data_IF_093286384303
#
_entry.id   IF_093286384303
#
_cell.length_a   1.000
_cell.length_b   1.000
_cell.length_c   1.000
_cell.angle_alpha   90.00
_cell.angle_beta   90.00
_cell.angle_gamma   90.00
#
_symmetry.space_group_name_H-M   'P 1'
#
loop_
_entity.id
_entity.type
_entity.pdbx_description
1 polymer ?
#
# COMPACT_ATOMS: atom_id res chain seq x y z
N UNK A 1 -3.62 -12.72 -19.30
CA UNK A 1 -4.15 -11.68 -18.14
C UNK A 1 -3.59 -10.54 -18.04
N UNK A 2 -4.59 -9.47 -18.20
CA UNK A 2 -4.41 -8.20 -18.20
C UNK A 2 -4.60 -7.35 -17.36
N UNK A 3 -5.67 -7.62 -16.50
CA UNK A 3 -6.18 -7.18 -15.06
C UNK A 3 -6.16 -8.38 -14.21
N UNK A 4 -6.37 -7.93 -12.83
CA UNK A 4 -6.35 -8.50 -11.48
C UNK A 4 -6.90 -7.62 -10.28
N UNK A 5 -7.43 -8.11 -9.41
CA UNK A 5 -8.39 -7.60 -8.26
C UNK A 5 -8.16 -7.98 -7.07
N UNK A 6 -7.72 -7.50 -6.17
CA UNK A 6 -8.08 -8.56 -4.67
C UNK A 6 -8.65 -7.44 -3.44
N UNK A 7 -9.46 -8.05 -2.89
CA UNK A 7 -9.37 -7.00 -1.68
C UNK A 7 -9.02 -7.36 -0.08
N UNK A 8 -9.00 -6.82 0.58
CA UNK A 8 -7.58 -6.61 1.83
C UNK A 8 -8.22 -5.86 3.12
N UNK A 9 -8.51 -6.51 3.91
CA UNK A 9 -9.07 -5.56 5.01
C UNK A 9 -7.74 -5.20 6.04
N UNK A 10 -7.80 -4.12 5.71
CA UNK A 10 -6.90 -3.91 6.82
C UNK A 10 -6.86 -3.05 8.43
N UNK A 11 -6.14 -3.62 9.13
CA UNK A 11 -6.87 -3.24 10.90
C UNK A 11 -5.88 -2.37 11.41
N UNK A 12 -6.31 -1.94 12.20
CA UNK A 12 -5.22 -0.94 13.53
C UNK A 12 -3.58 -1.85 13.84
N UNK A 13 -4.12 -3.33 13.96
CA UNK A 13 -3.31 -3.75 14.26
C UNK A 13 -2.05 -4.27 13.26
N UNK A 14 -2.46 -4.03 11.47
CA UNK A 14 -1.88 -3.92 10.33
C UNK A 14 -0.77 -2.77 10.37
N UNK A 15 -1.40 -1.96 11.01
CA UNK A 15 -0.54 -0.88 10.90
C UNK A 15 0.65 -0.84 11.98
N UNK A 16 0.31 -0.35 13.13
CA UNK A 16 1.35 -1.44 13.97
C UNK A 16 2.12 -2.49 13.96
N UNK A 17 2.09 -3.51 12.99
CA UNK A 17 3.13 -4.24 12.38
C UNK A 17 3.54 -3.88 11.78
N UNK A 18 3.12 -2.47 11.08
CA UNK A 18 3.80 -1.78 9.72
C UNK A 18 5.07 -1.38 10.35
N UNK A 19 4.64 -0.68 11.43
CA UNK A 19 5.35 0.28 12.20
C UNK A 19 6.79 -0.15 12.41
N UNK A 20 6.37 -1.43 13.32
CA UNK A 20 7.12 -2.56 13.83
C UNK A 20 8.70 -2.71 13.10
N UNK A 21 7.94 -3.44 11.80
CA UNK A 21 8.73 -3.67 10.76
C UNK A 21 9.82 -2.76 9.89
N UNK A 22 8.96 -1.28 10.05
CA UNK A 22 9.77 -0.11 9.55
C UNK A 22 10.10 0.51 9.99
N UNK A 23 9.92 0.71 11.13
CA UNK A 23 11.02 1.47 12.22
C UNK A 23 9.88 2.49 12.18
N UNK A 24 8.62 2.92 11.53
CA UNK A 24 8.20 4.12 11.25
C UNK A 24 6.91 4.66 12.31
N UNK A 25 7.50 4.89 13.45
CA UNK A 25 6.77 4.76 14.52
C UNK A 25 5.64 6.26 15.08
N UNK A 26 5.93 7.13 13.72
CA UNK A 26 5.18 8.25 13.56
C UNK A 26 3.67 8.48 13.95
N UNK A 27 3.40 9.04 15.41
CA UNK A 27 2.17 8.93 16.03
C UNK A 27 1.26 9.30 15.32
N UNK A 28 1.10 9.86 14.22
CA UNK A 28 -0.39 9.90 13.30
C UNK A 28 -0.79 8.69 12.74
N UNK A 29 0.53 7.80 13.11
CA UNK A 29 -0.07 6.51 12.55
C UNK A 29 -0.14 5.68 13.72
N UNK A 30 0.04 5.53 14.85
CA UNK A 30 0.67 4.86 15.86
C UNK A 30 -0.25 5.44 17.38
N UNK A 31 -0.68 6.76 17.41
CA UNK A 31 -0.75 7.10 18.47
C UNK A 31 -2.13 7.88 18.63
N UNK A 32 -2.99 7.24 18.89
CA UNK A 32 -4.44 7.46 18.85
C UNK A 32 -4.90 8.90 20.01
N UNK A 33 -4.43 9.07 20.71
CA UNK A 33 -4.65 10.11 21.54
C UNK A 33 -3.65 11.86 20.85
N UNK A 34 -2.56 11.42 20.10
CA UNK A 34 -1.97 12.55 19.28
C UNK A 34 -2.79 12.62 17.93
N UNK A 35 -3.66 11.60 17.71
CA UNK A 35 -3.73 11.79 15.86
C UNK A 35 -5.38 12.34 16.79
N UNK A 36 -5.97 12.11 17.84
CA UNK A 36 -7.17 13.14 17.66
C UNK A 36 -6.90 14.57 18.04
N UNK A 37 -6.08 14.85 17.83
CA UNK A 37 -5.94 16.40 17.89
C UNK A 37 -5.63 16.60 16.59
N UNK A 38 -5.29 15.97 15.74
CA UNK A 38 -5.54 16.32 14.14
C UNK A 38 -6.69 16.67 13.48
N UNK A 39 -6.41 17.05 12.32
CA UNK A 39 -7.73 17.16 11.51
C UNK A 39 -8.31 15.84 10.91
N UNK A 40 -7.50 15.02 11.16
CA UNK A 40 -8.08 13.23 10.62
C UNK A 40 -8.63 12.62 12.07
N UNK A 41 -8.57 13.37 13.09
CA UNK A 41 -9.43 13.05 14.38
C UNK A 41 -9.20 11.56 14.66
N UNK A 42 -8.27 10.55 13.60
CA UNK A 42 -7.79 9.19 13.94
C UNK A 42 -6.57 8.65 13.11
N UNK A 43 -6.22 7.84 14.12
CA UNK A 43 -4.65 7.33 13.37
C UNK A 43 -5.09 6.71 11.99
N UNK A 44 -4.22 7.49 11.19
CA UNK A 44 -4.38 6.94 9.76
C UNK A 44 -3.00 6.20 9.36
N UNK A 45 -3.37 5.28 7.98
CA UNK A 45 -2.52 4.18 7.89
C UNK A 45 -1.46 4.63 7.54
N UNK A 46 0.09 4.27 7.46
CA UNK A 46 1.00 4.57 6.79
C UNK A 46 0.76 4.55 5.32
N UNK A 47 0.86 5.74 4.48
CA UNK A 47 1.56 5.47 2.81
C UNK A 47 1.86 4.66 2.45
N UNK A 48 3.41 4.48 3.24
CA UNK A 48 4.18 3.26 2.44
C UNK A 48 3.63 2.10 2.33
N UNK A 49 2.46 1.41 3.52
CA UNK A 49 1.78 0.68 3.26
C UNK A 49 1.18 -0.01 2.02
N UNK A 50 0.85 0.95 1.50
CA UNK A 50 0.15 0.84 -0.04
C UNK A 50 1.34 -0.02 -0.70
N UNK A 51 2.59 0.33 -0.95
CA UNK A 51 3.83 -0.02 -1.57
C UNK A 51 3.48 -1.74 -1.44
N UNK A 52 3.69 -1.91 -0.26
CA UNK A 52 3.37 -3.14 0.25
C UNK A 52 2.40 -4.32 -0.84
N UNK A 53 1.19 -3.64 -0.99
CA UNK A 53 0.04 -4.09 -1.38
C UNK A 53 0.18 -4.05 -2.71
N UNK A 54 0.92 -2.83 -3.82
CA UNK A 54 1.17 -3.35 -5.05
C UNK A 54 2.31 -4.29 -5.22
N UNK A 55 3.19 -4.44 -4.50
CA UNK A 55 4.03 -5.39 -4.57
C UNK A 55 3.53 -6.73 -4.42
N UNK A 56 2.67 -7.28 -3.74
CA UNK A 56 1.68 -7.98 -3.61
C UNK A 56 0.82 -8.17 -5.33
N UNK A 57 0.21 -7.31 -5.69
CA UNK A 57 -0.34 -7.23 -6.88
C UNK A 57 0.60 -7.84 -7.97
N UNK A 58 1.56 -7.09 -8.09
CA UNK A 58 2.80 -7.66 -8.94
C UNK A 58 3.18 -9.15 -9.04
N UNK A 59 3.39 -9.34 -7.83
CA UNK A 59 4.58 -10.73 -7.55
C UNK A 59 3.53 -11.77 -7.40
N UNK A 60 2.17 -11.41 -6.95
CA UNK A 60 1.41 -12.74 -6.97
C UNK A 60 0.20 -12.89 -7.91
N UNK A 61 -0.14 -11.73 -8.09
CA UNK A 61 -1.36 -11.47 -9.21
C UNK A 61 -0.80 -11.54 -10.85
N UNK A 62 -0.45 -9.94 -11.29
CA UNK A 62 -0.37 -9.59 -12.44
C UNK A 62 1.20 -8.77 -12.63
N UNK A 63 2.41 -9.37 -13.08
CA UNK A 63 2.32 -10.64 -13.79
C UNK A 63 2.73 -11.57 -13.16
N UNK A 64 3.25 -11.64 -11.94
CA UNK A 64 3.04 -12.73 -10.96
C UNK A 64 4.39 -13.14 -10.24
N UNK A 65 4.31 -14.40 -10.10
CA UNK A 65 5.36 -14.77 -9.30
C UNK A 65 6.96 -15.19 -9.98
N UNK A 66 7.11 -14.63 -11.22
CA UNK A 66 8.26 -13.93 -12.16
C UNK A 66 8.34 -12.78 -12.13
N UNK A 67 7.95 -11.71 -11.33
CA UNK A 67 8.11 -10.34 -11.27
C UNK A 67 9.45 -9.98 -10.74
N UNK A 68 10.16 -9.32 -11.05
CA UNK A 68 10.94 -8.41 -10.43
C UNK A 68 10.95 -7.27 -10.07
N UNK A 69 10.39 -6.74 -9.22
CA UNK A 69 9.65 -5.17 -8.78
C UNK A 69 11.62 -4.68 -8.88
N UNK A 70 11.24 -3.47 -10.25
CA UNK A 70 12.69 -2.78 -10.22
C UNK A 70 12.17 -0.98 -9.60
N UNK A 71 10.85 -0.66 -9.52
CA UNK A 71 10.41 0.45 -9.08
C UNK A 71 8.99 0.70 -8.62
N UNK A 72 8.79 1.67 -8.40
CA UNK A 72 7.73 1.93 -7.75
C UNK A 72 7.26 3.30 -7.71
N UNK A 73 6.11 3.77 -8.64
CA UNK A 73 5.75 5.44 -8.24
C UNK A 73 4.14 5.59 -7.58
N UNK A 74 4.43 6.12 -6.44
CA UNK A 74 3.13 6.29 -5.57
C UNK A 74 2.89 7.57 -5.73
N UNK A 75 1.01 8.12 -5.80
CA UNK A 75 0.83 9.15 -5.36
C UNK A 75 -0.49 9.38 -4.61
N UNK A 76 -0.44 9.38 -3.42
CA UNK A 76 -1.23 9.20 -2.63
C UNK A 76 -2.24 10.77 -2.67
N UNK A 77 -3.82 9.63 -2.87
CA UNK A 77 -5.03 10.74 -2.78
C UNK A 77 -5.39 11.04 -1.70
N UNK A 78 -5.65 10.42 -0.65
CA UNK A 78 -6.39 10.39 0.28
C UNK A 78 -6.15 9.33 1.36
N UNK A 79 -6.50 9.40 2.79
CA UNK A 79 -5.93 9.11 3.94
C UNK A 79 -6.29 7.39 4.09
N UNK A 80 -6.05 7.02 4.06
CA UNK A 80 -6.72 5.20 4.45
C UNK A 80 -6.89 5.52 6.26
N UNK A 81 -7.94 5.22 6.81
CA UNK A 81 -8.23 5.01 8.20
C UNK A 81 -8.44 3.99 8.40
N UNK A 82 -7.73 2.83 9.17
CA UNK A 82 -8.12 1.78 10.04
C UNK A 82 -9.26 1.87 10.52
N UNK A 83 -9.98 0.76 11.05
CA UNK A 83 -9.98 -0.30 9.93
C UNK A 83 -10.46 -0.02 8.77
N UNK A 84 -10.08 -0.22 7.59
CA UNK A 84 -10.64 -0.38 6.53
C UNK A 84 -10.87 -1.47 5.24
N UNK A 85 -11.70 -2.16 4.17
CA UNK A 85 -11.57 -2.64 3.41
C UNK A 85 -10.95 -2.26 2.03
N UNK A 86 -10.14 -2.40 1.69
CA UNK A 86 -9.55 -2.11 0.21
C UNK A 86 -9.45 -3.12 -0.81
N UNK A 87 -9.91 -2.35 -1.65
CA UNK A 87 -9.36 -3.17 -3.06
C UNK A 87 -8.60 -2.86 -3.67
N UNK A 88 -7.89 -3.38 -4.15
CA UNK A 88 -6.31 -3.28 -4.80
C UNK A 88 -7.27 -4.03 -6.24
N UNK A 89 -6.48 -3.02 -7.58
CA UNK A 89 -6.52 -3.57 -8.83
C UNK A 89 -5.65 -3.41 -9.79
N UNK A 90 -5.33 -4.01 -10.54
CA UNK A 90 -3.94 -4.08 -11.27
C UNK A 90 -4.35 -4.12 -12.57
N UNK A 91 -3.88 -3.33 -13.59
CA UNK A 91 -3.55 -3.46 -15.06
C UNK A 91 -2.45 -3.41 -15.77
N UNK A 92 -2.23 -4.27 -16.21
CA UNK A 92 -0.83 -4.68 -16.91
C UNK A 92 -0.85 -4.32 -18.13
N UNK A 93 0.52 -2.86 -18.25
CA UNK A 93 0.02 -1.88 -19.17
C UNK A 93 1.44 -2.48 -20.14
N UNK A 94 1.20 -2.75 -21.76
CA UNK A 94 2.43 -3.09 -22.24
C UNK A 94 2.91 -2.25 -22.43
N UNK A 95 4.35 -2.64 -22.11
CA UNK A 95 5.97 -1.32 -22.57
C UNK A 95 6.39 -1.55 -23.50
N UNK A 96 6.34 -0.45 -23.81
CA UNK A 96 6.62 -0.71 -25.64
C UNK A 96 8.29 -0.13 -25.96
N UNK A 97 8.43 0.20 -24.60
CA UNK A 97 9.66 0.67 -24.90
C UNK A 97 11.18 -0.13 -24.74
N UNK A 98 11.53 0.52 -25.26
CA UNK A 98 11.99 -0.78 -25.41
C UNK A 98 12.78 -0.77 -23.85
N UNK A 99 12.70 -1.57 -23.38
CA UNK A 99 12.70 -1.84 -22.83
C UNK A 99 12.96 -1.59 -21.65
N UNK A 100 12.91 -0.80 -22.04
CA UNK A 100 12.42 -0.46 -20.65
C UNK A 100 12.42 -1.11 -20.04
N UNK A 101 12.05 -1.68 -19.67
CA UNK A 101 12.25 -2.14 -19.13
C UNK A 101 13.09 -2.20 -18.07
N UNK A 102 13.55 -1.89 -18.40
CA UNK A 102 14.93 -1.77 -17.58
C UNK A 102 14.35 -1.24 -16.28
#
# INVERSE_FOLDING_TARGET
MTESEFEVDVTEEDARRFAEVSGDWNPLHTDPAYAAETSFRRTILHGAFSAGLLSRMAGMHIPGRDCLLHGIKLKFVAPILPPARLRVRGVLVRDRGDGGGG
#
